data_IF_552949066913
#
_entry.id   IF_552949066913
#
_cell.length_a   1.000
_cell.length_b   1.000
_cell.length_c   1.000
_cell.angle_alpha   90.00
_cell.angle_beta   90.00
_cell.angle_gamma   90.00
#
_symmetry.space_group_name_H-M   'P 1'
#
loop_
_entity.id
_entity.type
_entity.pdbx_description
1 polymer ?
#
# COMPACT_ATOMS: atom_id res chain seq x y z
N UNK A 1 -12.24 -9.83 -37.21
CA UNK A 1 -11.75 -9.84 -36.55
C UNK A 1 -11.13 -10.01 -35.90
N UNK A 2 -11.44 -10.27 -35.56
CA UNK A 2 -11.16 -10.09 -35.15
C UNK A 2 -10.81 -10.50 -34.31
N UNK A 3 -10.48 -9.73 -34.73
CA UNK A 3 -9.44 -9.52 -34.01
C UNK A 3 -9.48 -9.16 -32.70
N UNK A 4 -9.79 -8.01 -32.94
CA UNK A 4 -9.73 -7.77 -31.90
C UNK A 4 -10.14 -8.84 -30.83
N UNK A 5 -10.59 -10.03 -30.98
CA UNK A 5 -11.53 -10.84 -30.10
C UNK A 5 -10.20 -11.17 -29.39
N UNK A 6 -8.60 -11.37 -29.92
CA UNK A 6 -7.52 -12.04 -29.02
C UNK A 6 -7.19 -11.14 -28.52
N UNK A 7 -7.10 -9.86 -28.97
CA UNK A 7 -6.76 -9.01 -27.93
C UNK A 7 -7.25 -9.37 -26.52
N UNK A 8 -7.82 -9.67 -26.15
CA UNK A 8 -8.50 -10.11 -24.60
C UNK A 8 -7.41 -10.44 -24.29
N UNK A 9 -7.10 -11.47 -24.56
CA UNK A 9 -6.37 -12.28 -24.10
C UNK A 9 -5.11 -11.52 -23.61
N UNK A 10 -4.81 -11.05 -24.44
CA UNK A 10 -3.25 -10.01 -24.32
C UNK A 10 -3.44 -9.24 -23.14
N UNK A 11 -4.84 -8.75 -23.06
CA UNK A 11 -5.09 -7.43 -21.99
C UNK A 11 -5.17 -8.10 -21.01
N UNK A 12 -6.03 -9.18 -21.06
CA UNK A 12 -6.60 -9.46 -19.87
C UNK A 12 -5.44 -9.91 -18.94
N UNK A 13 -5.42 -9.36 -17.90
CA UNK A 13 -4.64 -9.85 -16.40
C UNK A 13 -5.03 -10.22 -15.38
N UNK A 14 -4.32 -11.32 -15.13
CA UNK A 14 -4.53 -12.16 -13.88
C UNK A 14 -5.29 -10.62 -13.03
N UNK A 15 -6.47 -10.90 -11.83
CA UNK A 15 -6.28 -9.92 -11.04
C UNK A 15 -5.42 -9.64 -9.97
N UNK A 16 -5.24 -8.56 -9.26
CA UNK A 16 -4.55 -8.70 -8.70
C UNK A 16 -5.05 -8.72 -7.48
N UNK A 17 -4.12 -9.73 -6.62
CA UNK A 17 -4.89 -10.65 -5.39
C UNK A 17 -4.17 -9.07 -3.85
N UNK A 18 -5.02 -8.28 -4.01
CA UNK A 18 -5.03 -7.81 -2.72
C UNK A 18 -4.47 -8.06 -1.44
N UNK A 19 -5.56 -9.25 -1.16
CA UNK A 19 -5.26 -9.41 -0.01
C UNK A 19 -4.15 -10.06 0.12
N UNK A 20 -3.36 -10.65 -0.61
CA UNK A 20 -2.10 -11.62 -0.42
C UNK A 20 -1.29 -10.92 -0.31
N UNK A 21 -1.26 -9.92 -1.12
CA UNK A 21 -0.06 -8.10 -0.98
C UNK A 21 -0.13 -7.65 0.08
N UNK A 22 -1.01 -7.53 0.73
CA UNK A 22 -1.36 -6.62 2.06
C UNK A 22 -0.95 -7.76 3.31
N UNK A 23 -1.26 -9.23 3.16
CA UNK A 23 -0.86 -9.95 4.12
C UNK A 23 0.91 -10.04 4.09
N UNK A 24 1.19 -9.86 2.70
CA UNK A 24 2.69 -10.16 3.08
C UNK A 24 3.45 -8.62 2.94
N UNK A 25 2.70 -7.85 3.10
CA UNK A 25 3.29 -6.10 3.90
C UNK A 25 3.23 -6.43 5.15
N UNK A 26 1.99 -6.57 6.18
CA UNK A 26 2.01 -6.30 6.85
C UNK A 26 3.11 -6.21 8.15
N UNK A 27 3.69 -7.53 8.15
CA UNK A 27 5.19 -7.85 9.01
C UNK A 27 5.96 -7.06 8.43
N UNK A 28 6.32 -6.50 7.43
CA UNK A 28 7.43 -5.49 7.30
C UNK A 28 6.49 -3.69 6.98
N UNK A 29 5.54 -3.35 7.79
CA UNK A 29 4.71 -2.18 8.09
C UNK A 29 5.54 -1.11 8.27
N UNK A 30 6.31 -1.65 10.01
CA UNK A 30 7.01 -0.72 10.43
C UNK A 30 8.06 -0.28 9.36
N UNK A 31 9.21 -1.33 8.82
CA UNK A 31 10.43 -1.12 7.88
C UNK A 31 9.58 -0.37 6.73
N UNK A 32 8.28 0.33 6.43
CA UNK A 32 8.16 0.69 5.55
C UNK A 32 7.32 1.99 6.02
N UNK A 33 6.90 2.01 6.72
CA UNK A 33 6.70 3.65 7.05
C UNK A 33 7.96 3.86 7.75
N UNK A 34 9.26 3.33 7.94
CA UNK A 34 10.46 4.49 8.47
C UNK A 34 11.12 4.79 6.81
N UNK A 35 10.59 4.10 5.96
CA UNK A 35 11.27 4.71 4.72
C UNK A 35 10.26 5.55 4.00
N UNK A 36 8.60 5.23 3.86
CA UNK A 36 8.05 6.59 3.78
C UNK A 36 7.80 7.84 4.16
N UNK A 37 7.61 7.34 5.51
CA UNK A 37 7.14 8.27 6.39
C UNK A 37 8.24 9.26 7.53
N UNK A 38 9.79 9.31 7.16
CA UNK A 38 10.92 9.23 7.73
C UNK A 38 10.85 10.15 9.38
N UNK A 39 10.37 11.36 9.13
CA UNK A 39 10.01 12.32 10.53
C UNK A 39 9.29 11.33 11.58
N UNK A 40 8.23 10.25 11.12
CA UNK A 40 7.37 9.59 12.10
C UNK A 40 8.33 8.90 13.84
N UNK A 41 7.75 8.39 13.90
CA UNK A 41 8.29 7.68 15.11
C UNK A 41 7.02 6.57 16.05
N UNK A 42 7.47 5.35 16.43
CA UNK A 42 6.62 4.45 17.01
C UNK A 42 6.20 4.85 17.82
N UNK A 43 5.05 4.29 17.98
CA UNK A 43 4.41 5.05 19.60
C UNK A 43 3.23 3.53 19.82
N UNK A 44 3.94 2.60 20.80
CA UNK A 44 3.68 1.40 20.64
C UNK A 44 2.88 1.02 19.13
N UNK A 45 1.88 0.93 19.02
CA UNK A 45 1.61 -0.26 18.25
C UNK A 45 1.02 0.28 16.72
N UNK A 46 1.81 1.92 16.75
CA UNK A 46 1.95 2.88 15.91
C UNK A 46 2.29 3.63 15.23
N UNK A 47 2.64 3.82 14.08
CA UNK A 47 3.53 4.54 13.37
C UNK A 47 2.73 6.37 13.33
N UNK A 48 3.56 7.21 13.80
CA UNK A 48 2.81 8.42 14.32
C UNK A 48 3.76 9.77 13.16
N UNK A 49 3.33 10.36 12.61
CA UNK A 49 4.10 11.74 11.82
C UNK A 49 3.08 12.31 11.64
N UNK A 50 3.55 13.64 10.58
CA UNK A 50 2.47 14.71 10.67
C UNK A 50 1.67 14.70 9.34
N UNK A 51 2.04 14.43 8.30
CA UNK A 51 1.13 13.77 7.05
C UNK A 51 1.84 12.44 6.41
N UNK A 52 0.70 12.28 5.30
CA UNK A 52 1.17 11.45 4.77
C UNK A 52 2.53 11.43 3.81
N UNK A 53 3.21 12.77 3.77
CA UNK A 53 4.25 13.43 3.36
C UNK A 53 5.32 13.10 4.09
N UNK A 54 5.18 12.66 5.67
CA UNK A 54 6.63 12.17 6.27
C UNK A 54 6.86 12.68 7.24
N UNK A 55 7.06 13.84 7.49
CA UNK A 55 7.62 14.85 8.09
C UNK A 55 6.70 14.60 9.48
N UNK A 56 7.73 15.25 11.27
CA UNK A 56 7.33 15.12 12.18
C UNK A 56 5.65 15.82 12.81
N UNK A 57 5.44 14.84 13.60
CA UNK A 57 3.57 15.69 13.77
C UNK A 57 2.85 14.45 14.70
N UNK A 58 1.79 14.74 14.26
CA UNK A 58 0.47 14.16 15.16
C UNK A 58 -0.61 13.64 14.24
N UNK A 59 -0.63 13.70 13.64
CA UNK A 59 -1.96 13.99 12.61
C UNK A 59 -2.25 12.79 11.47
N UNK A 60 -1.35 11.95 11.82
CA UNK A 60 -1.21 11.06 10.75
C UNK A 60 -0.42 9.88 11.42
N UNK A 61 -1.54 8.68 11.79
CA UNK A 61 -1.39 7.60 12.51
C UNK A 61 -1.65 6.26 11.69
N UNK A 62 -0.30 5.15 11.59
CA UNK A 62 -0.56 4.07 10.76
C UNK A 62 -0.78 3.23 12.07
N UNK A 63 -1.55 1.81 11.85
CA UNK A 63 -1.27 0.76 12.89
C UNK A 63 -0.91 -0.29 12.43
N UNK A 64 0.52 -0.52 12.99
CA UNK A 64 1.22 -1.51 12.49
C UNK A 64 1.03 -2.64 12.68
N UNK A 65 -0.12 -3.22 13.74
CA UNK A 65 -0.80 -4.53 13.71
C UNK A 65 -1.76 -4.88 12.50
N UNK A 66 -2.61 -3.95 12.54
CA UNK A 66 -3.65 -3.99 11.26
C UNK A 66 -3.76 -3.68 9.43
N UNK A 67 -2.52 -2.68 9.76
CA UNK A 67 -2.40 -1.84 8.48
C UNK A 67 -3.55 -0.38 8.14
N UNK A 68 -4.34 -0.03 9.04
CA UNK A 68 -5.53 0.78 9.06
C UNK A 68 -3.95 1.92 9.49
N UNK A 69 -4.70 3.10 8.67
CA UNK A 69 -4.16 4.43 8.72
C UNK A 69 -5.17 5.36 8.84
N UNK A 70 -4.98 6.70 8.78
CA UNK A 70 -5.51 7.81 8.90
C UNK A 70 -4.49 9.28 8.85
N UNK A 71 -4.47 9.89 7.95
CA UNK A 71 -4.00 11.49 7.85
C UNK A 71 -5.44 12.56 8.12
N UNK A 72 -5.31 12.62 9.41
CA UNK A 72 -6.44 13.30 9.57
C UNK A 72 -6.60 15.06 9.00
N UNK A 73 -5.09 15.41 8.78
CA UNK A 73 -5.03 16.82 8.70
C UNK A 73 -6.01 17.02 7.75
N UNK A 74 -4.98 15.88 6.92
CA UNK A 74 -5.78 15.90 5.21
C UNK A 74 -7.04 15.45 5.19
N UNK A 75 -7.63 14.43 5.98
CA UNK A 75 -8.63 14.10 6.05
C UNK A 75 -8.99 12.93 4.85
N UNK A 76 -7.49 11.74 5.13
CA UNK A 76 -7.16 10.89 3.92
C UNK A 76 -7.64 9.87 4.97
N UNK A 77 -8.02 8.34 4.85
CA UNK A 77 -7.82 7.06 5.61
C UNK A 77 -7.78 6.07 4.78
N UNK A 78 -7.19 4.61 5.20
CA UNK A 78 -7.46 3.58 4.44
C UNK A 78 -7.26 2.29 5.34
N UNK A 79 -7.58 1.18 4.85
CA UNK A 79 -8.01 -0.02 5.85
C UNK A 79 -6.47 -0.72 5.90
N UNK A 80 -5.82 -1.09 5.17
CA UNK A 80 -4.61 -1.61 4.57
C UNK A 80 -2.99 -0.96 4.08
N UNK A 81 -1.96 -1.81 4.23
CA UNK A 81 -0.59 -1.37 3.36
C UNK A 81 -0.98 -0.66 1.80
N UNK A 82 -1.62 -1.53 1.26
CA UNK A 82 -2.24 -1.24 -0.12
C UNK A 82 -2.20 -0.32 -0.18
N UNK A 83 -3.45 0.41 0.44
CA UNK A 83 -3.91 1.55 0.35
C UNK A 83 -3.24 2.72 0.79
N UNK A 84 -2.12 2.21 1.96
CA UNK A 84 -0.77 3.25 2.12
C UNK A 84 -0.50 3.64 1.38
N UNK A 85 0.58 2.47 0.58
CA UNK A 85 1.30 2.75 -0.21
C UNK A 85 0.69 3.63 -1.23
N UNK A 86 -0.71 3.41 -2.03
CA UNK A 86 -1.03 4.26 -3.12
C UNK A 86 -1.33 5.84 -2.38
N UNK A 87 -1.83 6.15 -1.32
CA UNK A 87 -1.62 6.87 -1.33
C UNK A 87 -0.54 8.11 -0.70
N UNK A 88 0.25 7.74 -0.38
CA UNK A 88 1.98 7.91 -0.08
C UNK A 88 2.26 8.33 -1.70
N UNK A 89 2.26 7.40 -2.83
CA UNK A 89 2.78 7.98 -4.06
C UNK A 89 1.68 8.32 -4.78
N UNK A 90 0.59 8.47 -4.35
CA UNK A 90 -0.22 9.39 -5.23
C UNK A 90 -0.46 8.38 -6.38
N UNK A 91 -0.59 7.19 -6.67
CA UNK A 91 -0.87 6.15 -7.61
C UNK A 91 -2.33 5.54 -6.95
N UNK A 92 -2.81 4.33 -8.62
CA UNK A 92 -3.66 3.88 -7.98
C UNK A 92 -3.71 2.51 -7.48
N UNK A 93 -4.65 1.43 -6.77
CA UNK A 93 -4.15 0.51 -5.81
C UNK A 93 -3.66 0.12 -6.50
N UNK A 94 -3.95 -0.87 -7.65
CA UNK A 94 -3.15 -1.97 -8.32
C UNK A 94 -2.07 -1.73 -8.57
N UNK A 95 -1.39 -0.38 -8.88
CA UNK A 95 0.12 -0.24 -9.57
C UNK A 95 0.50 -0.24 -7.83
N UNK A 96 0.36 0.40 -6.96
CA UNK A 96 0.67 -0.01 -5.67
C UNK A 96 0.75 -1.06 -4.97
N UNK A 97 -0.10 -2.24 -5.03
CA UNK A 97 0.01 -3.74 -5.00
C UNK A 97 1.59 -4.52 -6.02
N UNK A 98 1.23 -3.97 -7.17
CA UNK A 98 2.25 -4.02 -8.08
C UNK A 98 3.75 -3.83 -7.65
N UNK A 99 3.82 -2.62 -7.19
CA UNK A 99 5.17 -2.05 -6.97
C UNK A 99 5.29 -2.58 -5.55
N UNK A 100 4.31 -2.83 -4.71
CA UNK A 100 4.94 -3.12 -3.31
C UNK A 100 5.22 -5.02 -3.12
N UNK A 101 4.62 -5.23 -4.13
CA UNK A 101 4.38 -6.89 -4.45
C UNK A 101 6.27 -7.05 -4.61
N UNK A 102 6.99 -6.10 -5.95
CA UNK A 102 8.01 -6.02 -6.24
C UNK A 102 9.48 -6.00 -5.07
N UNK A 103 9.11 -5.13 -4.03
CA UNK A 103 9.71 -4.76 -3.43
C UNK A 103 9.75 -5.93 -2.22
N UNK A 104 8.87 -6.75 -2.00
CA UNK A 104 8.56 -7.71 -1.25
C UNK A 104 9.03 -8.57 -1.55
N UNK A 105 9.59 -8.88 -3.16
CA UNK A 105 9.59 -9.99 -3.48
C UNK A 105 8.58 -11.33 -3.76
N UNK A 106 7.52 -10.73 -4.20
CA UNK A 106 6.29 -12.11 -4.43
C UNK A 106 5.38 -11.77 -5.31
N UNK A 107 4.69 -12.84 -5.72
CA UNK A 107 3.78 -13.12 -6.89
C UNK A 107 2.83 -12.10 -6.78
N UNK A 108 1.95 -10.84 -7.33
CA UNK A 108 1.00 -10.34 -7.27
C UNK A 108 -0.11 -10.62 -8.10
N UNK A 109 0.04 -11.74 -8.94
CA UNK A 109 -0.65 -12.02 -9.78
C UNK A 109 -1.83 -13.37 -9.17
N UNK A 110 -2.57 -13.12 -8.56
CA UNK A 110 -3.36 -14.56 -8.33
C UNK A 110 -3.45 -15.70 -9.52
N UNK A 111 -3.75 -16.42 -9.15
CA UNK A 111 -4.22 -17.46 -9.64
C UNK A 111 -3.10 -18.29 -10.29
N UNK A 112 -1.96 -18.24 -10.43
CA UNK A 112 -0.89 -19.00 -11.03
C UNK A 112 -0.34 -19.40 -9.51
#
# INVERSE_FOLDING_TARGET
MMAGAFAPHARRRAAVDFAMVNHAALPHLEALCRRWLPGGRRIGAEWVCGSLRGEAGESCKVNLSTGRWADFAAGHRGGDPVSLAAAVAGIGQAEAARSLARMLNVNVEGGW
#
